data_IF_540833788922
#
_entry.id   IF_540833788922
#
_cell.length_a   1.000
_cell.length_b   1.000
_cell.length_c   1.000
_cell.angle_alpha   90.00
_cell.angle_beta   90.00
_cell.angle_gamma   90.00
#
_symmetry.space_group_name_H-M   'P 1'
#
loop_
_entity.id
_entity.type
_entity.pdbx_description
1 polymer ?
#
# COMPACT_ATOMS: atom_id res chain seq x y z
N UNK A 1 13.97 -32.44 -78.85
CA UNK A 1 15.16 -32.11 -78.07
C UNK A 1 14.31 -32.02 -76.97
N UNK A 2 15.07 -31.92 -76.05
CA UNK A 2 15.18 -31.49 -74.38
C UNK A 2 14.10 -30.42 -74.17
N UNK A 3 13.32 -31.06 -72.89
CA UNK A 3 13.02 -29.89 -71.73
C UNK A 3 13.06 -28.48 -71.45
N UNK A 4 12.13 -28.02 -70.74
CA UNK A 4 12.88 -27.28 -69.07
C UNK A 4 10.98 -27.46 -68.74
N UNK A 5 11.34 -28.02 -67.91
CA UNK A 5 9.68 -27.90 -66.37
C UNK A 5 10.59 -26.36 -65.68
N UNK A 6 9.49 -25.74 -65.43
CA UNK A 6 9.32 -24.62 -64.42
C UNK A 6 8.47 -24.41 -63.51
N UNK A 7 9.25 -24.99 -62.68
CA UNK A 7 7.69 -25.12 -61.25
C UNK A 7 8.26 -23.90 -60.46
N UNK A 8 7.04 -22.90 -60.09
CA UNK A 8 7.14 -21.96 -59.44
C UNK A 8 7.85 -22.16 -57.93
N UNK A 9 8.57 -21.95 -57.20
CA UNK A 9 9.07 -22.11 -55.78
C UNK A 9 7.90 -21.41 -54.94
N UNK A 10 7.36 -21.87 -54.19
CA UNK A 10 6.11 -21.25 -52.93
C UNK A 10 7.07 -21.33 -51.82
N UNK A 11 7.76 -20.18 -51.90
CA UNK A 11 8.04 -19.43 -49.96
C UNK A 11 7.26 -19.38 -49.37
N UNK A 12 7.18 -20.32 -48.59
CA UNK A 12 6.48 -19.81 -47.15
C UNK A 12 6.87 -19.13 -46.31
N UNK A 13 6.61 -18.19 -45.40
CA UNK A 13 7.44 -17.18 -44.56
C UNK A 13 6.31 -18.10 -43.55
N UNK A 14 7.15 -18.64 -42.45
CA UNK A 14 6.15 -18.94 -41.48
C UNK A 14 6.37 -18.22 -40.23
N UNK A 15 5.58 -17.04 -40.07
CA UNK A 15 5.53 -16.04 -38.62
C UNK A 15 5.68 -16.68 -37.44
N UNK A 16 6.73 -16.96 -37.38
CA UNK A 16 6.89 -17.59 -35.58
C UNK A 16 6.59 -16.17 -34.87
N UNK A 17 5.20 -16.26 -34.40
CA UNK A 17 4.75 -14.88 -33.11
C UNK A 17 5.18 -15.68 -32.13
N UNK A 18 6.42 -14.70 -31.84
CA UNK A 18 6.75 -14.64 -30.33
C UNK A 18 6.13 -14.20 -29.23
N UNK A 19 5.37 -15.33 -28.52
CA UNK A 19 4.75 -15.31 -27.49
C UNK A 19 5.61 -14.08 -26.46
N UNK A 20 5.89 -13.10 -26.22
CA UNK A 20 6.23 -12.77 -25.01
C UNK A 20 5.42 -12.89 -23.64
N UNK A 21 6.22 -13.73 -23.23
CA UNK A 21 5.14 -14.66 -21.66
C UNK A 21 5.57 -13.02 -20.96
N UNK A 22 4.79 -12.03 -20.59
CA UNK A 22 4.90 -11.07 -19.92
C UNK A 22 5.20 -11.54 -18.18
N UNK A 23 5.74 -11.21 -17.50
CA UNK A 23 6.33 -11.97 -16.16
C UNK A 23 4.88 -11.45 -15.48
N UNK A 24 4.14 -12.67 -15.22
CA UNK A 24 2.65 -12.49 -14.60
C UNK A 24 2.99 -12.18 -13.00
N UNK A 25 2.33 -10.79 -13.05
CA UNK A 25 2.41 -9.62 -11.63
C UNK A 25 1.90 -10.70 -10.99
N UNK A 26 2.70 -11.09 -9.56
CA UNK A 26 2.72 -12.40 -8.84
C UNK A 26 1.26 -11.08 -7.66
N UNK A 27 0.15 -12.21 -7.76
CA UNK A 27 -0.87 -11.18 -6.80
C UNK A 27 -0.59 -12.13 -5.61
N UNK A 28 -0.78 -11.16 -4.56
CA UNK A 28 -0.18 -10.89 -2.92
C UNK A 28 -0.91 -10.21 -2.31
N UNK A 29 -1.74 -10.94 -1.17
CA UNK A 29 -2.65 -10.77 -0.31
C UNK A 29 -1.65 -10.63 1.12
N UNK A 30 -2.38 -8.92 1.54
CA UNK A 30 -1.63 -9.24 2.97
C UNK A 30 -2.85 -8.62 4.03
N UNK A 31 -2.74 -9.16 4.99
CA UNK A 31 -4.00 -9.44 6.16
C UNK A 31 -3.22 -8.00 7.04
N UNK A 32 -4.11 -6.95 7.05
CA UNK A 32 -3.84 -6.05 7.39
C UNK A 32 -5.06 -5.49 9.07
N UNK A 33 -4.38 -5.15 9.77
CA UNK A 33 -5.00 -5.14 11.34
C UNK A 33 -4.65 -3.88 11.94
N UNK A 34 -5.94 -3.16 12.22
CA UNK A 34 -6.04 -1.58 12.41
C UNK A 34 -6.31 -2.03 13.87
N UNK A 35 -5.30 -1.00 14.53
CA UNK A 35 -5.52 -1.55 15.99
C UNK A 35 -5.29 -0.07 17.37
N UNK A 36 -5.99 -0.03 18.76
CA UNK A 36 -5.40 1.07 19.25
C UNK A 36 -5.51 -0.10 20.60
N UNK A 37 -4.93 0.92 21.42
CA UNK A 37 -5.14 0.49 23.08
C UNK A 37 -6.40 0.67 23.88
N UNK A 38 -7.60 1.57 23.20
CA UNK A 38 -8.82 2.08 24.01
C UNK A 38 -8.99 3.38 23.61
N UNK A 39 -10.16 3.73 24.34
CA UNK A 39 -9.90 5.69 24.39
C UNK A 39 -9.56 6.64 24.26
N UNK A 40 -8.06 6.40 25.30
CA UNK A 40 -7.55 7.03 25.93
C UNK A 40 -6.12 7.29 24.68
N UNK A 41 -6.25 6.25 23.36
CA UNK A 41 -5.43 6.69 22.55
C UNK A 41 -4.48 7.53 21.69
N UNK A 42 -5.57 8.85 21.67
CA UNK A 42 -5.90 10.31 21.48
C UNK A 42 -5.19 10.90 22.81
N UNK A 43 -4.59 10.64 23.42
CA UNK A 43 -4.24 11.30 24.67
C UNK A 43 -2.78 11.82 24.59
N UNK A 44 -2.91 13.29 24.42
CA UNK A 44 -1.44 13.45 24.19
C UNK A 44 -0.49 13.71 25.45
N UNK A 45 -0.06 12.82 25.78
CA UNK A 45 0.80 13.03 26.84
C UNK A 45 2.76 13.24 25.84
N UNK A 46 3.26 13.55 26.66
CA UNK A 46 4.79 14.57 26.40
C UNK A 46 5.72 13.38 25.49
N UNK A 47 5.32 11.74 25.99
CA UNK A 47 5.79 10.68 25.14
C UNK A 47 4.97 10.71 23.38
N UNK A 48 4.09 11.05 23.43
CA UNK A 48 2.99 11.16 21.85
C UNK A 48 3.31 12.48 21.18
N UNK A 49 3.62 13.55 22.24
CA UNK A 49 3.91 14.56 21.26
C UNK A 49 5.52 14.99 20.66
N UNK A 50 6.30 13.62 20.87
CA UNK A 50 7.63 13.70 20.68
C UNK A 50 7.48 12.42 19.41
N UNK A 51 6.41 11.66 19.11
CA UNK A 51 6.01 10.91 17.63
C UNK A 51 5.45 11.61 16.98
N UNK A 52 4.89 12.74 17.24
CA UNK A 52 3.67 13.35 15.87
C UNK A 52 4.45 13.70 14.62
N UNK A 53 4.09 13.04 13.90
CA UNK A 53 4.16 13.01 12.30
C UNK A 53 5.32 12.75 11.40
N UNK A 54 6.47 12.63 12.37
CA UNK A 54 7.52 11.87 11.46
C UNK A 54 7.52 10.07 11.58
N UNK A 55 7.60 10.01 10.31
CA UNK A 55 7.74 8.20 10.03
C UNK A 55 8.81 8.13 10.18
N UNK A 56 9.49 7.88 11.37
CA UNK A 56 10.46 7.28 12.66
C UNK A 56 9.98 6.07 13.21
N UNK A 57 10.20 4.55 12.21
CA UNK A 57 10.17 3.23 12.97
C UNK A 57 10.81 2.93 14.18
N UNK A 58 11.85 4.20 14.82
CA UNK A 58 12.09 3.43 16.00
C UNK A 58 11.30 3.91 16.98
N UNK A 59 10.28 4.47 16.79
CA UNK A 59 8.79 5.20 17.86
C UNK A 59 8.16 4.63 17.96
N UNK A 60 7.93 3.40 16.48
CA UNK A 60 6.33 2.50 17.17
C UNK A 60 6.32 1.83 18.06
N UNK A 61 7.40 2.00 19.12
CA UNK A 61 6.92 1.12 20.40
C UNK A 61 6.19 2.01 21.43
N UNK A 62 6.44 2.95 21.05
CA UNK A 62 5.42 4.30 21.89
C UNK A 62 3.88 4.38 21.94
N UNK A 63 3.81 3.68 20.45
CA UNK A 63 2.20 3.92 19.72
C UNK A 63 1.26 3.82 20.36
N UNK A 64 0.36 4.16 20.95
CA UNK A 64 -0.72 4.21 21.14
C UNK A 64 -2.29 3.42 20.31
N UNK A 65 -1.79 3.22 18.69
CA UNK A 65 -2.89 2.82 17.63
C UNK A 65 -1.62 3.00 16.41
N UNK A 66 -1.94 1.95 15.64
CA UNK A 66 -1.34 1.43 14.95
C UNK A 66 -1.91 0.47 13.34
N UNK A 67 -0.72 -0.15 12.41
CA UNK A 67 -1.65 -0.24 11.28
C UNK A 67 -0.33 -1.05 11.28
N UNK A 68 -0.62 -2.64 11.20
CA UNK A 68 0.07 -3.88 11.48
C UNK A 68 -0.12 -4.55 10.25
N UNK A 69 0.83 -4.75 9.27
CA UNK A 69 1.03 -5.86 8.29
C UNK A 69 1.40 -6.95 8.29
N UNK A 70 0.73 -8.38 8.06
CA UNK A 70 1.05 -9.31 8.16
C UNK A 70 2.56 -9.52 7.56
N UNK A 71 2.79 -8.67 6.23
CA UNK A 71 3.97 -9.06 5.45
C UNK A 71 4.31 -7.10 4.90
N UNK A 72 5.99 -6.69 5.21
CA UNK A 72 5.98 -5.26 5.07
C UNK A 72 6.98 -5.63 4.05
N UNK A 73 6.99 -6.51 2.86
CA UNK A 73 8.23 -7.08 2.44
C UNK A 73 7.02 -7.61 0.99
N UNK A 74 7.09 -7.29 -0.28
CA UNK A 74 6.00 -8.34 -1.27
C UNK A 74 6.57 -8.23 -2.53
N UNK A 75 6.69 -8.95 -3.64
CA UNK A 75 7.08 -8.37 -4.98
C UNK A 75 5.75 -7.52 -5.84
N UNK A 76 6.40 -6.52 -6.41
CA UNK A 76 5.36 -5.92 -7.18
C UNK A 76 4.37 -6.60 -8.13
N UNK A 77 3.36 -6.31 -8.12
CA UNK A 77 2.37 -6.75 -8.49
C UNK A 77 0.66 -6.22 -7.86
N UNK A 78 -0.40 -7.12 -8.40
CA UNK A 78 -1.30 -6.70 -7.66
C UNK A 78 -1.69 -7.42 -6.26
N UNK A 79 -1.97 -6.19 -5.37
CA UNK A 79 -1.51 -6.85 -4.30
C UNK A 79 -2.84 -5.85 -3.30
N UNK A 80 -3.36 -6.59 -2.82
CA UNK A 80 -4.81 -6.92 -2.04
C UNK A 80 -4.75 -6.70 -0.83
N UNK A 81 -5.30 -5.79 -0.03
CA UNK A 81 -4.89 -5.58 1.73
C UNK A 81 -6.59 -5.96 2.19
N UNK A 82 -6.31 -6.97 3.19
CA UNK A 82 -7.79 -7.37 3.67
C UNK A 82 -7.36 -7.07 4.96
N UNK A 83 -8.62 -5.96 5.32
CA UNK A 83 -8.31 -5.18 6.33
C UNK A 83 -9.46 -5.10 7.36
N UNK A 84 -8.74 -5.12 8.70
CA UNK A 84 -10.16 -5.66 9.68
C UNK A 84 -9.55 -4.69 10.51
N UNK A 85 -10.43 -3.86 10.99
CA UNK A 85 -10.59 -2.79 12.61
C UNK A 85 -10.24 -3.84 13.66
N UNK A 86 -9.28 -3.99 14.22
CA UNK A 86 -9.58 -5.00 15.25
C UNK A 86 -9.31 -4.55 16.50
N UNK A 87 -9.78 -2.94 16.37
CA UNK A 87 -10.03 -2.12 17.99
C UNK A 87 -12.06 -2.16 18.63
N UNK A 88 -11.64 -2.17 19.78
CA UNK A 88 -13.27 -1.88 20.73
C UNK A 88 -13.88 -1.46 20.28
N UNK A 89 -13.19 0.50 20.05
CA UNK A 89 -14.66 1.48 20.20
C UNK A 89 -13.99 2.30 19.61
N UNK A 90 -13.01 2.19 18.87
CA UNK A 90 -12.30 3.54 17.74
C UNK A 90 -12.95 3.04 16.40
N UNK A 91 -13.41 3.69 15.61
CA UNK A 91 -13.19 3.94 13.86
C UNK A 91 -11.93 4.01 13.50
N UNK A 92 -11.77 3.34 12.42
CA UNK A 92 -10.28 3.18 11.99
C UNK A 92 -11.10 2.97 10.37
N UNK A 93 -9.68 3.60 9.63
CA UNK A 93 -9.60 3.13 7.99
C UNK A 93 -8.23 3.02 7.35
N UNK A 94 -8.17 2.62 6.45
CA UNK A 94 -6.76 2.09 6.02
C UNK A 94 -6.65 2.78 4.28
N UNK A 95 -5.69 3.34 4.51
CA UNK A 95 -5.39 4.26 3.09
C UNK A 95 -3.65 3.38 3.04
N UNK A 96 -3.55 3.64 1.32
CA UNK A 96 -2.00 3.33 0.98
C UNK A 96 -1.52 4.87 -0.21
N UNK A 97 -0.21 5.24 -0.07
CA UNK A 97 0.14 6.31 -0.71
C UNK A 97 1.79 6.01 -0.77
N UNK A 98 2.52 6.45 -1.93
CA UNK A 98 3.52 6.38 -2.13
C UNK A 98 4.35 7.12 -1.59
N UNK A 99 5.76 6.77 -1.01
CA UNK A 99 6.83 7.77 -0.41
C UNK A 99 8.13 7.81 -0.88
N UNK A 100 8.79 8.82 -1.25
CA UNK A 100 9.93 9.15 -1.49
C UNK A 100 10.73 8.67 -0.63
N UNK A 101 12.09 7.40 -0.82
CA UNK A 101 12.96 7.07 -0.47
C UNK A 101 13.69 7.99 0.56
N UNK A 102 13.48 8.03 2.07
CA UNK A 102 14.36 9.07 3.02
C UNK A 102 13.93 10.18 3.10
N UNK A 103 12.00 10.48 2.87
CA UNK A 103 10.96 10.89 3.08
C UNK A 103 10.57 10.96 4.60
N UNK A 104 11.07 11.43 5.58
CA UNK A 104 10.41 11.21 6.53
C UNK A 104 8.79 11.92 7.25
N UNK A 105 8.14 12.63 6.00
CA UNK A 105 7.08 13.28 6.52
C UNK A 105 5.86 13.23 5.14
N UNK A 106 4.72 13.05 5.68
CA UNK A 106 3.82 13.51 4.46
C UNK A 106 3.14 14.90 4.48
N UNK A 107 2.78 15.34 2.97
CA UNK A 107 1.51 16.50 2.62
C UNK A 107 1.03 16.64 4.22
N UNK A 108 0.93 17.43 4.70
CA UNK A 108 -0.38 17.73 5.73
C UNK A 108 -0.79 18.78 6.35
N UNK A 109 -1.84 18.65 6.29
CA UNK A 109 -3.54 20.05 6.59
C UNK A 109 -3.48 19.99 7.81
N UNK A 110 -2.41 20.38 8.85
CA UNK A 110 -2.79 21.33 9.97
C UNK A 110 -3.56 21.50 10.63
N UNK A 111 -5.08 22.34 9.93
CA UNK A 111 -6.69 22.85 10.36
C UNK A 111 -7.24 21.28 10.57
N UNK A 112 -7.26 20.59 9.41
CA UNK A 112 -7.75 19.35 9.44
C UNK A 112 -7.14 18.46 10.16
N UNK A 113 -5.99 18.29 10.83
CA UNK A 113 -5.48 16.94 11.59
C UNK A 113 -5.53 16.23 10.52
N UNK A 114 -5.27 16.17 9.32
CA UNK A 114 -4.97 15.02 7.87
C UNK A 114 -3.83 15.78 7.20
N UNK A 115 -3.45 13.82 6.65
CA UNK A 115 -2.54 14.10 5.65
C UNK A 115 -3.40 14.47 4.48
N UNK A 116 -2.64 15.53 3.32
CA UNK A 116 -3.35 16.09 2.33
C UNK A 116 -3.14 15.47 1.04
N UNK A 117 -4.48 14.22 1.10
CA UNK A 117 -4.23 12.59 0.54
C UNK A 117 -3.91 12.98 -1.45
N UNK A 118 -4.12 14.08 -1.86
CA UNK A 118 -3.98 14.61 -3.31
C UNK A 118 -2.59 14.76 -3.32
N UNK A 119 -1.85 15.21 -3.00
CA UNK A 119 -0.67 15.57 -2.49
C UNK A 119 0.38 14.63 -2.09
N UNK A 120 0.05 13.43 -1.47
CA UNK A 120 0.45 12.71 -0.50
C UNK A 120 0.37 11.01 -2.03
N UNK A 121 -0.90 11.63 -3.18
CA UNK A 121 -0.79 10.64 -4.22
C UNK A 121 -1.66 9.63 -3.80
N UNK A 122 -2.34 9.21 -3.01
CA UNK A 122 -3.27 8.67 -2.47
C UNK A 122 -3.47 7.05 -3.48
N UNK A 123 -3.63 6.30 -3.82
CA UNK A 123 -3.41 5.02 -4.34
C UNK A 123 -4.96 4.01 -4.09
N UNK A 124 -5.67 4.24 -2.80
CA UNK A 124 -6.58 3.95 -2.56
C UNK A 124 -7.46 3.70 -1.20
N UNK A 125 -8.48 3.14 -0.12
CA UNK A 125 -9.10 3.14 0.52
C UNK A 125 -9.59 1.93 0.84
N UNK A 126 -9.68 2.01 2.29
CA UNK A 126 -10.70 1.04 3.01
C UNK A 126 -11.63 2.63 3.49
N UNK A 127 -12.59 3.08 3.60
CA UNK A 127 -13.16 3.86 4.40
C UNK A 127 -13.81 3.11 5.95
N UNK A 128 -13.39 3.90 6.78
CA UNK A 128 -14.46 4.30 8.03
C UNK A 128 -14.48 3.20 8.45
N UNK A 129 -13.90 2.18 9.33
CA UNK A 129 -15.04 0.45 9.67
C UNK A 129 -14.92 0.71 11.03
N UNK A 130 -16.40 0.35 11.47
CA UNK A 130 -16.13 0.11 12.62
C UNK A 130 -15.90 -0.65 13.28
N UNK A 131 -15.81 -1.01 14.77
CA UNK A 131 -14.99 -1.83 15.46
C UNK A 131 -15.31 -3.16 15.00
N UNK A 132 -14.34 -4.12 14.95
CA UNK A 132 -14.84 -5.76 14.54
C UNK A 132 -15.00 -5.60 13.04
N UNK A 133 -14.99 -4.70 11.99
CA UNK A 133 -15.36 -4.61 10.59
C UNK A 133 -14.32 -4.96 10.00
N UNK A 134 -14.55 -5.30 8.70
CA UNK A 134 -13.28 -5.47 7.82
C UNK A 134 -14.10 -4.81 6.30
N UNK A 135 -12.89 -4.90 5.35
CA UNK A 135 -13.04 -4.53 3.74
C UNK A 135 -11.85 -5.18 3.08
N UNK A 136 -11.73 -4.28 1.78
CA UNK A 136 -10.55 -5.24 1.19
C UNK A 136 -10.09 -3.85 0.16
N UNK A 137 -8.98 -3.74 0.15
CA UNK A 137 -8.31 -2.85 -0.95
C UNK A 137 -7.37 -3.31 -2.25
N UNK A 138 -7.88 -3.46 -3.30
CA UNK A 138 -6.39 -3.90 -4.43
C UNK A 138 -5.91 -2.99 -5.19
N UNK A 139 -5.12 -3.00 -5.40
CA UNK A 139 -4.19 -1.74 -5.83
C UNK A 139 -2.21 -2.73 -6.73
N UNK A 140 -1.98 -2.05 -7.91
CA UNK A 140 -0.94 -2.51 -8.56
C UNK A 140 0.19 -1.72 -8.20
N UNK A 141 0.94 -1.87 -7.66
CA UNK A 141 2.31 -1.60 -6.67
C UNK A 141 3.18 -1.81 -7.99
N UNK A 142 4.49 -0.97 -8.20
CA UNK A 142 5.36 -1.05 -8.66
C UNK A 142 6.63 -1.36 -7.41
N UNK A 143 8.11 -1.74 -7.90
CA UNK A 143 8.98 -1.38 -6.77
C UNK A 143 9.06 -0.17 -6.44
N UNK A 144 9.10 -0.42 -5.00
CA UNK A 144 9.47 1.16 -4.17
C UNK A 144 8.42 1.07 -2.79
N UNK A 145 8.34 2.37 -1.88
CA UNK A 145 7.94 2.01 -0.87
C UNK A 145 6.68 3.08 -0.27
N UNK A 146 6.01 2.41 0.07
CA UNK A 146 4.55 2.76 0.19
C UNK A 146 4.05 2.89 1.76
N UNK A 147 3.38 3.78 2.00
CA UNK A 147 2.45 4.09 3.69
C UNK A 147 1.79 3.30 3.44
N UNK A 148 1.00 3.04 4.19
CA UNK A 148 0.01 2.30 4.65
C UNK A 148 -0.40 3.23 6.15
N UNK A 149 -1.81 4.00 6.14
CA UNK A 149 -2.09 4.69 7.41
C UNK A 149 -3.16 5.25 7.85
N UNK A 150 -4.18 5.31 8.66
CA UNK A 150 -5.12 5.65 9.21
C UNK A 150 -5.55 7.97 8.82
N UNK A 151 -6.10 8.23 8.35
CA UNK A 151 -6.38 9.52 7.74
C UNK A 151 -7.38 9.86 8.36
N UNK A 152 -8.17 9.03 9.47
CA UNK A 152 -8.61 10.03 10.40
C UNK A 152 -8.26 11.33 11.44
N UNK A 153 -8.85 12.15 11.42
CA UNK A 153 -8.30 13.34 12.26
C UNK A 153 -7.59 12.92 13.28
N UNK A 154 -5.88 13.21 13.53
CA UNK A 154 -4.91 12.83 14.70
C UNK A 154 -4.75 11.55 14.00
N UNK A 155 -4.88 10.21 13.93
CA UNK A 155 -4.40 9.42 14.25
C UNK A 155 -3.12 9.01 13.41
N UNK A 156 -3.28 9.68 11.86
CA UNK A 156 -2.00 9.21 11.13
C UNK A 156 -0.58 9.82 12.39
N UNK A 157 -1.13 11.36 12.86
CA UNK A 157 0.09 12.26 13.35
C UNK A 157 0.27 11.88 14.89
N UNK A 158 -0.24 10.77 15.44
CA UNK A 158 -0.66 9.76 16.47
C UNK A 158 0.13 8.23 16.51
N UNK A 159 0.84 8.41 15.04
CA UNK A 159 1.34 6.98 14.91
C UNK A 159 0.72 6.30 13.61
N UNK A 160 -0.26 6.24 13.40
CA UNK A 160 -1.09 5.15 12.74
C UNK A 160 -1.20 4.85 11.46
N UNK A 161 0.11 4.51 11.13
CA UNK A 161 0.89 4.26 9.74
C UNK A 161 1.95 2.84 10.19
N UNK A 162 2.54 2.46 8.81
CA UNK A 162 3.81 1.36 9.13
C UNK A 162 3.79 1.82 7.18
N UNK A 163 5.26 1.24 7.17
CA UNK A 163 5.43 0.86 5.51
C UNK A 163 5.73 -0.44 5.32
N UNK A 164 5.19 -0.63 3.57
CA UNK A 164 5.13 -1.45 2.76
C UNK A 164 6.65 -1.21 1.56
N UNK A 165 7.04 -2.22 1.64
CA UNK A 165 7.79 -2.29 0.99
C UNK A 165 8.35 -3.53 -0.14
N UNK A 166 7.98 -2.91 -1.44
CA UNK A 166 7.30 -3.44 -3.06
C UNK A 166 8.78 -3.74 -3.89
N UNK A 167 9.14 -5.17 -3.76
CA UNK A 167 10.49 -5.26 -4.39
C UNK A 167 10.12 -5.47 -6.05
N UNK A 168 11.24 -5.45 -6.91
CA UNK A 168 11.27 -6.59 -7.95
C UNK A 168 10.56 -7.62 -8.40
#
# INVERSE_FOLDING_TARGET
MTARHCAPLLLSASFVTLIAASPGLADSTIKVSLWDKGPDSMVMDDAHMAMMGKMDMTMMAGAMMGVTLDKVTVPAGKITFDVVNDSKDIVHEFMVSPVTAGETELPYIADENRVDEEKAGHLGEVSELDPGKSGSLTVALTPGTYIAYCNIPGHFIDGMWTLLTVTP
#
